data_IF_917803368441
#
_entry.id   IF_917803368441
#
_cell.length_a   1.000
_cell.length_b   1.000
_cell.length_c   1.000
_cell.angle_alpha   90.00
_cell.angle_beta   90.00
_cell.angle_gamma   90.00
#
_symmetry.space_group_name_H-M   'P 1'
#
loop_
_entity.id
_entity.type
_entity.pdbx_description
1 polymer ?
#
# COMPACT_ATOMS: atom_id res chain seq x y z
N UNK A 1 0.78 8.81 -5.51
CA UNK A 1 -0.41 8.27 -5.60
C UNK A 1 -1.62 9.28 -4.62
N UNK A 2 -2.94 9.54 -5.28
CA UNK A 2 -3.63 10.06 -4.29
C UNK A 2 -4.69 8.73 -3.67
N UNK A 3 -5.20 9.13 -2.48
CA UNK A 3 -6.49 8.67 -2.14
C UNK A 3 -7.93 9.52 -1.60
N UNK A 4 -8.85 8.67 -1.80
CA UNK A 4 -10.08 9.80 -1.54
C UNK A 4 -11.00 8.75 -0.56
N UNK A 5 -11.18 9.58 0.57
CA UNK A 5 -11.32 8.76 2.00
C UNK A 5 -12.64 9.55 2.38
N UNK A 6 -13.56 9.10 3.38
CA UNK A 6 -14.89 9.77 3.86
C UNK A 6 -14.40 9.81 5.33
N UNK A 7 -13.86 10.99 5.70
CA UNK A 7 -14.09 11.09 7.24
C UNK A 7 -14.64 11.84 7.60
N UNK A 8 -15.39 12.01 9.19
CA UNK A 8 -16.28 12.87 9.35
C UNK A 8 -17.66 13.42 8.55
N UNK A 9 -18.36 12.53 7.62
CA UNK A 9 -18.76 12.80 6.63
C UNK A 9 -18.08 13.96 5.83
N UNK A 10 -16.82 14.51 6.19
CA UNK A 10 -16.36 15.17 5.20
C UNK A 10 -15.29 13.93 3.79
N UNK A 11 -15.48 14.12 2.76
CA UNK A 11 -14.49 13.81 1.81
C UNK A 11 -13.54 14.79 2.02
N UNK A 12 -12.02 13.53 1.60
CA UNK A 12 -10.80 13.94 1.80
C UNK A 12 -9.69 13.34 1.08
N UNK A 13 -9.46 13.96 0.63
CA UNK A 13 -8.70 13.69 -0.70
C UNK A 13 -7.25 13.91 -0.06
N UNK A 14 -6.01 13.12 0.18
CA UNK A 14 -4.88 12.99 0.37
C UNK A 14 -3.87 12.48 -0.40
N UNK A 15 -2.99 13.33 -0.91
CA UNK A 15 -1.46 12.36 -1.84
C UNK A 15 -1.06 11.72 -0.82
N UNK A 16 -0.47 10.75 -1.13
CA UNK A 16 0.12 9.66 -0.75
C UNK A 16 1.59 10.53 -0.89
N UNK A 17 3.01 10.83 0.30
CA UNK A 17 3.72 10.83 -0.15
C UNK A 17 5.16 9.73 -0.55
N UNK A 18 6.12 10.51 -1.24
CA UNK A 18 6.98 9.29 -1.79
C UNK A 18 7.36 8.38 -0.71
N UNK A 19 7.58 8.69 0.52
CA UNK A 19 8.03 7.82 1.60
C UNK A 19 7.00 6.45 1.63
N UNK A 20 5.73 7.48 2.04
CA UNK A 20 4.64 6.10 2.07
C UNK A 20 4.46 5.15 0.83
N UNK A 21 4.36 6.28 -0.20
CA UNK A 21 4.21 4.73 -1.61
C UNK A 21 5.59 3.95 -1.29
N UNK A 22 7.16 4.43 -1.33
CA UNK A 22 7.90 3.25 -1.20
C UNK A 22 8.04 2.20 -0.10
N UNK A 23 7.37 2.56 1.07
CA UNK A 23 6.64 1.62 1.90
C UNK A 23 5.81 0.73 1.43
N UNK A 24 4.67 1.22 0.79
CA UNK A 24 4.31 -0.15 0.50
C UNK A 24 4.45 -0.73 -0.89
N UNK A 25 5.03 -0.16 -1.45
CA UNK A 25 5.87 -1.03 -2.09
C UNK A 25 7.02 -2.17 -2.22
N UNK A 26 7.68 -1.63 -0.88
CA UNK A 26 8.37 -3.02 -0.28
C UNK A 26 7.21 -3.91 0.57
N UNK A 27 6.35 -3.38 1.26
CA UNK A 27 5.64 -4.52 1.99
C UNK A 27 4.90 -5.47 1.20
N UNK A 28 4.73 -5.10 -0.11
CA UNK A 28 4.46 -6.03 -1.37
C UNK A 28 5.59 -6.53 -1.61
N UNK A 29 6.36 -6.30 -2.38
CA UNK A 29 7.03 -7.45 -2.31
C UNK A 29 8.03 -8.90 -1.83
N UNK A 30 8.13 -8.10 -0.30
CA UNK A 30 7.67 -9.10 0.72
C UNK A 30 6.96 -10.20 0.31
N UNK A 31 6.15 -9.80 0.65
CA UNK A 31 4.58 -10.37 0.47
C UNK A 31 4.34 -11.35 -0.40
N UNK A 32 5.31 -11.08 -1.85
CA UNK A 32 4.96 -11.75 -2.79
C UNK A 32 6.41 -12.94 -2.69
N UNK A 33 7.10 -12.47 -2.04
CA UNK A 33 8.21 -13.52 -2.20
C UNK A 33 7.91 -14.39 -1.11
N UNK A 34 7.20 -13.99 0.10
CA UNK A 34 6.92 -15.06 1.12
C UNK A 34 5.61 -15.89 0.25
N UNK A 35 4.76 -15.34 -0.28
CA UNK A 35 3.91 -16.24 -1.53
C UNK A 35 4.43 -17.40 -2.12
N UNK A 36 5.45 -16.77 -3.18
CA UNK A 36 6.23 -17.74 -3.87
C UNK A 36 7.03 -19.20 -3.09
N UNK A 37 7.78 -18.41 -2.17
CA UNK A 37 8.17 -19.84 -1.52
C UNK A 37 7.56 -20.69 -0.73
N UNK A 38 6.06 -19.91 -0.33
CA UNK A 38 4.93 -21.04 0.32
C UNK A 38 4.36 -21.82 -1.31
N UNK A 39 4.16 -20.94 -3.08
CA UNK A 39 3.53 -22.16 -3.59
C UNK A 39 4.68 -23.28 -4.14
N UNK A 40 6.20 -22.64 -4.20
CA UNK A 40 6.97 -23.93 -4.61
C UNK A 40 7.29 -25.08 -3.28
N UNK A 41 6.37 -25.23 -2.54
CA UNK A 41 6.80 -26.53 -1.29
C UNK A 41 5.65 -26.90 -1.68
#
# INVERSE_FOLDING_TARGET
>A
MATLTRRSDKTVVENLTSAEVSQLIKEHEEKEKEQEAQQSA
#
